data_IF_759968109147
#
_entry.id   IF_759968109147
#
_cell.length_a   1.000
_cell.length_b   1.000
_cell.length_c   1.000
_cell.angle_alpha   90.00
_cell.angle_beta   90.00
_cell.angle_gamma   90.00
#
_symmetry.space_group_name_H-M   'P 1'
#
loop_
_entity.id
_entity.type
_entity.pdbx_description
1 polymer ?
#
# COMPACT_ATOMS: atom_id res chain seq x y z
N UNK A 1 13.36 9.12 -12.06
CA UNK A 1 13.11 9.37 -10.33
C UNK A 1 11.51 10.11 -10.60
N UNK A 2 11.16 9.79 -9.28
CA UNK A 2 9.63 10.19 -9.32
C UNK A 2 9.81 11.94 -8.61
N UNK A 3 8.75 12.67 -9.16
CA UNK A 3 8.89 14.05 -7.68
C UNK A 3 8.69 13.77 -6.64
N UNK A 4 9.67 14.79 -5.79
CA UNK A 4 9.88 14.69 -4.21
C UNK A 4 7.71 14.52 -3.57
N UNK A 5 7.22 15.99 -4.08
CA UNK A 5 6.10 15.55 -3.88
C UNK A 5 4.72 14.95 -3.85
N UNK A 6 5.33 13.56 -4.82
CA UNK A 6 4.48 12.48 -4.95
C UNK A 6 5.10 11.58 -4.06
N UNK A 7 6.02 11.52 -3.75
CA UNK A 7 6.74 10.81 -2.79
C UNK A 7 6.19 10.60 -1.68
N UNK A 8 6.35 11.76 -1.11
CA UNK A 8 5.16 12.40 0.08
C UNK A 8 4.06 12.27 0.57
N UNK A 9 3.71 12.69 -0.57
CA UNK A 9 1.73 12.20 -0.79
C UNK A 9 1.85 10.53 -0.56
N UNK A 10 2.73 9.91 -0.94
CA UNK A 10 2.50 8.68 -0.65
C UNK A 10 2.73 8.29 0.63
N UNK A 11 3.78 8.54 1.51
CA UNK A 11 4.24 8.04 2.60
C UNK A 11 2.82 8.98 3.45
N UNK A 12 2.44 10.15 3.36
CA UNK A 12 1.14 10.52 3.93
C UNK A 12 0.03 9.78 4.20
N UNK A 13 -0.17 8.98 2.48
CA UNK A 13 -1.16 8.04 3.15
C UNK A 13 -1.19 7.15 3.80
N UNK A 14 0.41 6.21 3.40
CA UNK A 14 0.85 5.06 4.36
C UNK A 14 0.59 5.63 5.78
N UNK A 15 0.61 6.50 6.31
CA UNK A 15 0.55 6.90 7.80
C UNK A 15 -0.98 6.90 7.89
N UNK A 16 -1.83 7.80 7.15
CA UNK A 16 -3.76 7.83 7.17
C UNK A 16 -4.10 6.69 7.63
N UNK A 17 -3.36 5.60 6.43
CA UNK A 17 -4.04 3.97 6.79
C UNK A 17 -3.67 3.27 7.66
N UNK A 18 -2.49 3.92 8.30
CA UNK A 18 -1.51 3.05 9.13
C UNK A 18 -2.53 4.04 10.57
N UNK A 19 -3.18 4.95 10.71
CA UNK A 19 -4.32 5.53 11.51
C UNK A 19 -5.58 4.98 11.88
N UNK A 20 -5.95 4.57 10.76
CA UNK A 20 -7.38 4.15 10.69
C UNK A 20 -7.67 2.49 10.44
N UNK A 21 -6.68 1.69 10.12
CA UNK A 21 -6.47 0.33 10.05
C UNK A 21 -7.39 -0.66 10.31
N UNK A 22 -7.30 -0.53 12.22
CA UNK A 22 -8.00 -1.23 13.01
C UNK A 22 -9.50 -0.54 12.90
N UNK A 23 -9.82 0.05 12.89
CA UNK A 23 -11.28 0.99 12.76
C UNK A 23 -12.02 0.22 11.97
N UNK A 24 -11.39 0.70 10.79
CA UNK A 24 -11.54 0.15 9.22
C UNK A 24 -12.01 -0.94 9.36
N UNK A 25 -11.39 -2.36 9.75
CA UNK A 25 -11.44 -3.43 9.52
C UNK A 25 -12.63 -3.68 10.87
N UNK A 26 -12.97 -3.65 11.15
CA UNK A 26 -14.13 -3.98 11.92
C UNK A 26 -15.64 -3.20 11.63
N UNK A 27 -15.19 -1.73 11.47
CA UNK A 27 -16.66 -1.30 10.27
C UNK A 27 -16.63 -2.07 9.36
N UNK A 28 -16.03 -2.47 8.86
CA UNK A 28 -15.72 -3.54 7.26
C UNK A 28 -16.33 -4.77 7.96
N UNK A 29 -15.86 -5.30 8.61
CA UNK A 29 -16.54 -6.66 9.27
C UNK A 29 -18.00 -6.85 9.62
N UNK A 30 -18.45 -5.53 10.34
CA UNK A 30 -19.67 -4.98 10.55
C UNK A 30 -21.07 -5.15 9.48
N UNK A 31 -19.87 -4.37 7.97
CA UNK A 31 -20.64 -4.23 6.93
C UNK A 31 -21.08 -5.44 6.30
N UNK A 32 -20.26 -6.42 6.11
CA UNK A 32 -19.97 -7.90 5.85
C UNK A 32 -20.41 -8.54 5.97
N UNK A 33 -20.57 -9.09 7.53
CA UNK A 33 -21.48 -9.76 7.97
C UNK A 33 -23.11 -9.41 8.05
N UNK A 34 -24.04 -11.11 7.29
CA UNK A 34 -24.64 -11.19 7.22
C UNK A 34 -25.75 -10.77 8.00
N UNK A 35 -25.65 -11.11 9.67
CA UNK A 35 -25.77 -11.33 10.68
C UNK A 35 -26.14 -10.05 11.70
N UNK A 36 -25.41 -8.80 10.79
CA UNK A 36 -25.18 -7.35 11.28
C UNK A 36 -26.38 -6.93 11.28
N UNK A 37 -27.58 -6.19 12.30
CA UNK A 37 -28.73 -5.94 12.07
C UNK A 37 -28.75 -4.73 11.15
N UNK A 38 -29.89 -3.83 10.45
CA UNK A 38 -29.44 -3.30 9.45
C UNK A 38 -29.29 -1.78 10.06
N UNK A 39 -29.99 -1.52 11.18
CA UNK A 39 -29.49 -0.22 11.66
C UNK A 39 -27.81 0.17 11.54
N UNK A 40 -27.30 -1.21 12.72
CA UNK A 40 -26.27 -1.37 12.71
C UNK A 40 -25.18 -1.00 11.85
N UNK A 41 -25.38 -2.05 10.70
CA UNK A 41 -24.72 -2.12 9.12
C UNK A 41 -24.82 -0.74 8.86
N UNK A 42 -25.91 0.01 8.62
CA UNK A 42 -26.34 1.50 8.00
C UNK A 42 -25.05 2.53 8.94
N UNK A 43 -25.28 2.40 9.91
CA UNK A 43 -24.88 3.09 10.72
C UNK A 43 -22.86 3.28 10.88
N UNK A 44 -22.38 1.28 10.50
CA UNK A 44 -20.89 1.52 10.18
C UNK A 44 -20.78 2.08 8.92
N UNK A 45 -21.79 2.36 7.61
CA UNK A 45 -21.56 2.32 6.37
C UNK A 45 -21.39 3.98 6.39
N UNK A 46 -22.14 4.91 7.22
CA UNK A 46 -22.55 5.85 7.46
C UNK A 46 -20.85 6.75 8.47
N UNK A 47 -20.37 5.29 9.00
CA UNK A 47 -19.11 5.75 9.69
C UNK A 47 -18.10 5.73 8.73
N UNK A 48 -17.65 4.97 7.94
CA UNK A 48 -17.01 4.48 7.11
C UNK A 48 -17.02 5.94 5.95
N UNK A 49 -17.80 6.13 5.50
CA UNK A 49 -18.13 7.14 4.68
C UNK A 49 -17.66 8.24 4.77
N UNK A 50 -17.96 8.90 6.46
CA UNK A 50 -16.96 10.06 6.87
C UNK A 50 -15.60 10.33 6.89
N UNK A 51 -15.29 9.04 7.08
CA UNK A 51 -13.57 9.17 7.26
C UNK A 51 -12.84 9.26 6.02
N UNK A 52 -11.43 9.85 5.94
CA UNK A 52 -10.88 10.70 5.26
C UNK A 52 -10.79 9.51 3.94
N UNK A 53 -10.76 10.03 2.40
CA UNK A 53 -10.87 8.99 1.76
C UNK A 53 -9.18 8.31 1.40
N UNK A 54 -7.95 8.92 1.79
CA UNK A 54 -7.11 8.52 2.02
C UNK A 54 -6.40 7.64 3.40
N UNK A 55 -7.72 7.36 3.76
CA UNK A 55 -8.06 6.14 5.08
C UNK A 55 -7.88 4.82 4.35
N UNK A 56 -7.98 4.84 2.91
CA UNK A 56 -8.19 2.95 2.13
C UNK A 56 -6.77 3.04 1.65
N UNK A 57 -6.58 1.74 2.52
CA UNK A 57 -5.19 1.19 1.96
C UNK A 57 -5.01 0.78 0.08
N UNK A 58 -6.51 0.94 -0.58
CA UNK A 58 -6.82 0.64 -2.06
C UNK A 58 -5.41 2.25 -2.07
N UNK A 59 -5.61 2.99 -1.58
CA UNK A 59 -4.93 4.24 -2.60
C UNK A 59 -3.24 4.58 -2.54
N UNK A 60 -2.66 3.76 -1.30
CA UNK A 60 -0.97 3.39 -1.51
C UNK A 60 -0.90 2.77 -2.98
N UNK A 61 0.33 3.19 -3.28
CA UNK A 61 0.92 3.08 -4.15
C UNK A 61 2.26 2.66 -3.90
N UNK A 62 2.65 1.01 -3.97
CA UNK A 62 3.84 0.76 -4.23
C UNK A 62 5.20 1.18 -5.06
N UNK A 63 5.95 1.75 -4.56
CA UNK A 63 6.98 2.86 -5.08
C UNK A 63 8.04 2.26 -4.54
N UNK A 64 9.12 2.43 -5.78
CA UNK A 64 10.37 2.33 -5.75
C UNK A 64 10.83 2.46 -3.91
N UNK A 65 11.89 2.07 -3.35
CA UNK A 65 12.10 2.65 -2.00
C UNK A 65 13.07 3.91 -2.80
N UNK A 66 14.00 3.85 -3.56
CA UNK A 66 15.25 4.62 -3.61
C UNK A 66 14.43 5.81 -4.58
N UNK A 67 14.09 5.80 -5.77
CA UNK A 67 13.97 6.77 -6.56
C UNK A 67 12.64 7.14 -7.08
N UNK A 68 11.64 6.46 -6.17
CA UNK A 68 10.13 6.36 -5.85
C UNK A 68 9.32 5.78 -7.08
N UNK A 69 9.71 5.34 -8.45
CA UNK A 69 9.18 4.93 -9.45
C UNK A 69 8.45 4.06 -9.14
N UNK A 70 6.61 4.45 -9.43
CA UNK A 70 5.67 3.88 -9.02
C UNK A 70 5.17 2.34 -10.10
N UNK A 71 5.66 1.63 -11.13
CA UNK A 71 5.89 0.70 -11.89
C UNK A 71 6.86 0.17 -11.63
N UNK A 72 6.54 -1.52 -12.23
CA UNK A 72 7.57 -2.37 -12.26
C UNK A 72 7.98 -2.39 -10.97
N UNK A 73 7.42 -2.71 -9.72
CA UNK A 73 7.77 -2.56 -8.84
C UNK A 73 8.03 -4.37 -8.04
N UNK A 74 8.85 -4.81 -7.69
CA UNK A 74 8.96 -6.16 -7.01
C UNK A 74 8.86 -6.12 -5.53
N UNK A 75 7.89 -6.73 -4.75
CA UNK A 75 7.18 -6.12 -3.45
C UNK A 75 8.48 -7.36 -2.82
N UNK A 76 9.14 -8.65 -3.09
CA UNK A 76 10.25 -9.15 -2.56
C UNK A 76 11.65 -8.06 -1.87
N UNK A 77 11.64 -7.06 -2.96
CA UNK A 77 12.67 -6.55 -2.78
C UNK A 77 12.58 -4.60 -2.71
N UNK A 78 11.21 -4.68 -2.87
CA UNK A 78 11.26 -3.34 -2.38
C UNK A 78 11.56 -2.22 -3.37
N UNK A 79 12.23 -2.66 -4.68
CA UNK A 79 12.62 -2.14 -5.57
C UNK A 79 11.91 -2.15 -6.80
N UNK A 80 11.85 -1.04 -8.18
CA UNK A 80 11.39 -1.54 -9.49
C UNK A 80 12.31 -1.93 -10.08
N UNK A 81 12.06 -2.71 -11.01
CA UNK A 81 12.96 -3.79 -11.99
C UNK A 81 14.04 -3.19 -12.50
N UNK A 82 14.65 -1.51 -12.70
CA UNK A 82 15.78 -1.02 -12.98
C UNK A 82 17.00 -0.96 -12.07
N UNK A 83 16.46 -0.36 -10.79
CA UNK A 83 16.98 -0.82 -9.68
C UNK A 83 17.24 -1.75 -9.37
N UNK A 84 16.61 -2.96 -9.11
CA UNK A 84 16.77 -4.20 -8.63
C UNK A 84 17.88 -4.69 -9.96
N UNK A 85 17.27 -4.64 -11.30
CA UNK A 85 18.95 -4.59 -11.99
C UNK A 85 20.32 -4.32 -11.73
N UNK A 86 20.35 -3.25 -12.10
CA UNK A 86 21.76 -2.22 -10.84
C UNK A 86 22.00 -3.26 -10.04
N UNK A 87 21.27 -3.14 -8.78
CA UNK A 87 22.06 -4.02 -7.60
C UNK A 87 22.18 -5.38 -7.54
N UNK A 88 21.37 -6.08 -8.24
CA UNK A 88 21.45 -7.21 -8.67
C UNK A 88 23.26 -7.53 -9.57
N UNK A 89 23.43 -6.90 -10.35
CA UNK A 89 24.56 -6.17 -11.42
C UNK A 89 25.67 -5.58 -10.31
N UNK A 90 25.54 -4.84 -9.23
CA UNK A 90 26.54 -5.04 -8.32
C UNK A 90 26.79 -5.92 -7.02
N UNK A 91 25.95 -6.89 -7.33
CA UNK A 91 26.05 -8.07 -5.89
C UNK A 91 25.77 -7.69 -4.80
N UNK A 92 24.85 -6.64 -4.75
CA UNK A 92 24.16 -5.96 -3.44
C UNK A 92 22.97 -6.60 -2.76
N UNK A 93 22.48 -7.95 -3.76
CA UNK A 93 21.84 -8.69 -3.67
C UNK A 93 21.73 -10.00 -3.37
N UNK A 94 22.13 -10.61 -2.04
CA UNK A 94 22.19 -11.65 -1.63
C UNK A 94 21.65 -12.87 -2.83
N UNK A 95 22.31 -13.96 -2.89
CA UNK A 95 21.90 -15.25 -3.48
C UNK A 95 20.76 -14.97 -5.17
N UNK A 96 20.91 -13.48 -5.08
CA UNK A 96 20.67 -13.25 -6.42
C UNK A 96 21.67 -13.62 -8.15
N UNK A 97 21.18 -14.36 -8.36
CA UNK A 97 21.99 -14.65 -9.66
C UNK A 97 21.35 -15.06 -11.10
N UNK A 98 21.30 -14.59 -12.28
CA UNK A 98 21.39 -14.49 -13.53
C UNK A 98 20.88 -16.39 -13.30
N UNK A 99 20.17 -17.12 -14.20
CA UNK A 99 19.26 -18.20 -13.89
C UNK A 99 19.29 -18.92 -15.36
N UNK A 100 20.06 -19.84 -15.62
CA UNK A 100 19.51 -20.59 -17.03
C UNK A 100 18.87 -22.10 -16.65
N UNK A 101 17.49 -22.72 -17.18
CA UNK A 101 17.25 -23.34 -17.17
C UNK A 101 16.88 -23.85 -18.82
#
# INVERSE_FOLDING_TARGET
>A
MAKKSKIVKNEKRRAVVARYAERRAELKELVRRPDTPPERRAAAQRELARQPRDASATRVRNRDSVDGRPRGHLRAFGLSRIRLREQAHAGFLPGVRKSSW
#
